data_IF_342541861947
#
_entry.id   IF_342541861947
#
_cell.length_a   1.000
_cell.length_b   1.000
_cell.length_c   1.000
_cell.angle_alpha   90.00
_cell.angle_beta   90.00
_cell.angle_gamma   90.00
#
_symmetry.space_group_name_H-M   'P 1'
#
loop_
_entity.id
_entity.type
_entity.pdbx_description
1 polymer ?
#
# COMPACT_ATOMS: atom_id res chain seq x y z
N UNK A 1 -3.80 16.86 -13.71
CA UNK A 1 -3.75 15.87 -12.18
C UNK A 1 -3.06 14.13 -12.93
N UNK A 2 -1.61 14.41 -12.07
CA UNK A 2 -1.28 13.10 -12.59
C UNK A 2 -1.61 12.02 -11.49
N UNK A 3 -1.77 10.98 -11.76
CA UNK A 3 -2.30 9.87 -10.91
C UNK A 3 -1.38 8.88 -10.29
N UNK A 4 -1.33 8.13 -9.75
CA UNK A 4 -0.66 6.93 -9.61
C UNK A 4 -1.80 5.22 -8.48
N UNK A 5 -1.30 4.48 -8.83
CA UNK A 5 -2.00 3.34 -7.86
C UNK A 5 -0.08 3.07 -7.73
N UNK A 6 -0.20 2.34 -6.28
CA UNK A 6 1.22 1.69 -5.73
C UNK A 6 1.08 0.72 -5.08
N UNK A 7 1.37 -0.49 -5.63
CA UNK A 7 1.28 -1.30 -4.67
C UNK A 7 3.03 -2.20 -4.42
N UNK A 8 3.08 -2.97 -2.98
CA UNK A 8 4.55 -3.03 -3.17
C UNK A 8 4.64 -4.73 -2.53
N UNK A 9 5.37 -5.35 -3.55
CA UNK A 9 5.62 -6.94 -3.03
C UNK A 9 7.42 -7.11 -2.24
N UNK A 10 7.04 -7.58 -1.58
CA UNK A 10 7.98 -8.30 -0.44
C UNK A 10 8.30 -9.21 -0.19
N UNK A 11 8.98 -10.32 -0.17
CA UNK A 11 9.54 -11.40 -0.40
C UNK A 11 8.40 -12.37 -0.87
N UNK A 12 8.22 -13.42 -0.14
CA UNK A 12 7.46 -14.87 -1.32
C UNK A 12 6.09 -15.32 -0.55
N UNK A 13 5.23 -13.81 0.17
CA UNK A 13 4.22 -14.43 0.68
C UNK A 13 2.99 -14.40 -0.62
N UNK A 14 3.58 -13.11 -1.24
CA UNK A 14 2.36 -12.49 -1.88
C UNK A 14 2.81 -12.58 -3.49
N UNK A 15 1.63 -12.62 -4.76
CA UNK A 15 1.05 -12.76 -5.69
C UNK A 15 0.98 -11.27 -6.36
N UNK A 16 1.87 -10.56 -6.99
CA UNK A 16 1.41 -9.49 -7.60
C UNK A 16 0.27 -9.48 -8.96
N UNK A 17 -1.11 -9.33 -8.51
CA UNK A 17 -2.18 -9.46 -9.62
C UNK A 17 -2.81 -8.60 -10.62
N UNK A 18 -2.59 -8.64 -11.88
CA UNK A 18 -2.94 -8.22 -12.81
C UNK A 18 -4.42 -7.75 -12.88
N UNK A 19 -3.98 -5.80 -12.93
CA UNK A 19 -5.68 -5.40 -13.08
C UNK A 19 -6.76 -5.79 -14.12
N UNK A 20 -7.88 -6.04 -13.92
CA UNK A 20 -8.96 -6.57 -14.98
C UNK A 20 -9.40 -5.41 -15.69
N UNK A 21 -9.10 -4.05 -14.83
CA UNK A 21 -9.68 -2.79 -15.40
C UNK A 21 -8.54 -1.56 -15.10
N UNK A 22 -8.53 -1.11 -16.50
CA UNK A 22 -6.70 -0.37 -16.97
C UNK A 22 -7.68 1.09 -17.09
N UNK A 23 -7.57 2.14 -15.97
CA UNK A 23 -7.92 3.65 -16.39
C UNK A 23 -6.26 3.92 -17.30
N UNK A 24 -6.01 4.56 -18.38
CA UNK A 24 -4.90 4.92 -19.19
C UNK A 24 -4.23 6.23 -18.45
N UNK A 25 -4.87 6.71 -17.59
CA UNK A 25 -4.18 8.03 -17.14
C UNK A 25 -3.61 7.72 -15.31
N UNK A 26 -3.63 6.49 -15.45
CA UNK A 26 -2.97 6.26 -13.81
C UNK A 26 -2.13 5.25 -14.43
N UNK A 27 -0.63 5.53 -13.81
CA UNK A 27 0.45 5.34 -13.75
C UNK A 27 0.37 3.97 -12.59
N UNK A 28 0.60 2.44 -12.92
CA UNK A 28 0.38 1.67 -11.99
C UNK A 28 2.07 0.95 -11.63
N UNK A 29 2.37 1.18 -10.05
CA UNK A 29 3.69 0.88 -9.86
C UNK A 29 4.06 0.35 -8.95
N UNK A 30 4.25 -1.30 -8.94
CA UNK A 30 4.94 -2.11 -8.33
C UNK A 30 6.37 -2.07 -7.92
N UNK A 31 6.84 -1.27 -6.18
CA UNK A 31 7.83 -1.96 -6.07
C UNK A 31 8.43 -3.48 -5.15
N UNK A 32 9.08 -3.95 -5.78
CA UNK A 32 9.40 -5.12 -5.03
C UNK A 32 10.76 -5.33 -4.91
N UNK A 33 11.57 -6.13 -4.09
CA UNK A 33 12.82 -6.27 -4.00
C UNK A 33 13.08 -7.73 -4.45
N UNK A 34 12.03 -8.88 -5.13
CA UNK A 34 12.35 -9.69 -6.02
C UNK A 34 12.81 -9.22 -7.77
N UNK A 35 13.88 -9.60 -8.02
CA UNK A 35 14.35 -9.19 -9.70
C UNK A 35 13.41 -10.18 -10.38
N UNK A 36 12.86 -11.46 -10.27
CA UNK A 36 12.21 -12.45 -10.81
C UNK A 36 10.53 -12.13 -11.30
N UNK A 37 9.87 -10.72 -10.47
CA UNK A 37 8.89 -10.11 -10.65
C UNK A 37 8.72 -9.79 -11.94
N UNK A 38 7.82 -9.90 -13.19
CA UNK A 38 7.37 -9.60 -14.41
C UNK A 38 5.94 -9.10 -14.24
N UNK A 39 5.83 -7.97 -15.22
CA UNK A 39 4.06 -7.61 -15.00
C UNK A 39 4.08 -6.90 -16.88
N UNK A 40 3.00 -7.26 -17.68
CA UNK A 40 2.53 -6.39 -18.90
C UNK A 40 2.40 -5.15 -18.44
N UNK A 41 0.81 -4.98 -17.18
CA UNK A 41 0.65 -3.58 -16.81
C UNK A 41 1.34 -2.90 -15.82
N UNK A 42 2.18 -3.68 -15.07
CA UNK A 42 2.82 -2.77 -13.99
C UNK A 42 4.26 -2.50 -14.49
N UNK A 43 4.57 -0.68 -13.39
CA UNK A 43 5.94 -0.65 -14.00
C UNK A 43 6.36 -1.36 -12.90
N UNK A 44 7.26 -2.28 -12.62
CA UNK A 44 7.98 -2.79 -11.67
C UNK A 44 9.21 -2.68 -11.48
N UNK A 45 9.36 -1.68 -10.42
CA UNK A 45 10.60 -0.86 -9.87
C UNK A 45 10.90 -2.06 -8.78
N UNK A 46 12.49 -2.37 -8.99
CA UNK A 46 13.23 -3.14 -8.17
C UNK A 46 13.74 -2.29 -6.98
N UNK A 47 13.79 -2.59 -5.76
CA UNK A 47 13.99 -1.79 -4.49
C UNK A 47 15.09 -2.73 -4.03
N UNK A 48 16.27 -2.46 -2.90
CA UNK A 48 16.85 -3.14 -2.53
C UNK A 48 16.79 -2.30 -0.98
N UNK A 49 16.74 -3.11 0.13
CA UNK A 49 17.45 -2.37 1.46
C UNK A 49 18.62 -2.22 1.63
N UNK A 50 19.30 -2.03 1.71
CA UNK A 50 20.94 -1.59 1.43
C UNK A 50 21.59 -1.75 2.73
N UNK A 51 20.83 -1.84 3.92
CA UNK A 51 21.28 -1.83 5.04
C UNK A 51 20.92 -2.97 5.75
N UNK A 52 20.17 -3.68 5.01
CA UNK A 52 19.19 -4.99 5.58
C UNK A 52 18.74 -4.70 7.15
N UNK A 53 18.26 -3.52 7.20
CA UNK A 53 17.73 -2.71 8.32
C UNK A 53 16.00 -3.57 8.36
N UNK A 54 15.28 -3.68 7.78
CA UNK A 54 14.41 -3.81 7.70
C UNK A 54 14.12 -5.59 7.09
N UNK A 55 12.64 -6.38 8.01
CA UNK A 55 12.05 -7.48 7.05
C UNK A 55 11.47 -6.90 6.07
N UNK A 56 11.17 -7.79 5.32
CA UNK A 56 10.28 -7.39 4.21
C UNK A 56 8.93 -7.00 4.54
N UNK A 57 8.01 -6.94 5.95
CA UNK A 57 7.13 -6.31 5.97
C UNK A 57 7.32 -4.53 6.45
N UNK A 58 8.07 -4.11 7.30
CA UNK A 58 8.80 -2.96 7.34
C UNK A 58 9.30 -2.57 6.03
N UNK A 59 9.67 -2.86 5.11
CA UNK A 59 10.13 -2.54 4.04
C UNK A 59 8.99 -2.39 3.12
N UNK A 60 7.90 -2.92 2.89
CA UNK A 60 6.57 -2.95 2.30
C UNK A 60 5.62 -1.33 3.28
N UNK A 61 5.55 -1.78 4.32
CA UNK A 61 4.78 -1.28 5.30
C UNK A 61 5.31 0.92 4.77
N UNK A 62 6.88 0.89 4.20
CA UNK A 62 8.13 2.28 3.87
C UNK A 62 6.99 2.35 2.75
N UNK A 63 6.56 1.95 1.80
CA UNK A 63 6.32 2.20 0.70
C UNK A 63 4.90 2.71 0.84
N UNK A 64 4.08 1.48 1.88
CA UNK A 64 2.48 1.86 1.86
C UNK A 64 2.45 3.72 2.32
N UNK A 65 3.14 3.78 3.35
CA UNK A 65 2.94 5.16 4.56
C UNK A 65 3.63 6.32 3.67
N UNK A 66 4.53 6.32 2.75
CA UNK A 66 5.16 7.17 1.96
C UNK A 66 5.48 7.38 0.52
N UNK A 67 4.22 7.01 -0.14
CA UNK A 67 3.59 6.67 -1.69
C UNK A 67 4.42 8.22 -2.56
N UNK A 68 4.04 9.40 -2.40
CA UNK A 68 4.47 10.60 -3.02
C UNK A 68 6.10 10.54 -2.91
N UNK A 69 7.11 10.59 -1.71
CA UNK A 69 8.08 10.14 -1.62
C UNK A 69 8.65 9.01 -2.72
N UNK A 70 8.35 7.93 -2.52
CA UNK A 70 8.64 6.59 -3.01
C UNK A 70 8.77 6.79 -4.75
N UNK A 71 7.75 7.62 -5.30
CA UNK A 71 7.41 8.00 -6.16
C UNK A 71 8.41 8.57 -6.93
N UNK A 72 8.32 10.05 -6.05
CA UNK A 72 9.34 10.56 -6.67
C UNK A 72 10.55 10.11 -7.03
N UNK A 73 11.25 9.50 -5.81
CA UNK A 73 12.34 8.63 -5.69
C UNK A 73 12.72 7.82 -7.05
N UNK A 74 11.95 7.22 -7.31
CA UNK A 74 11.64 6.34 -8.43
C UNK A 74 11.70 7.29 -9.98
N UNK A 75 10.77 8.14 -10.13
CA UNK A 75 10.92 8.76 -11.37
C UNK A 75 10.94 10.33 -11.74
N UNK A 76 11.53 10.61 -10.51
CA UNK A 76 11.74 12.33 -9.90
C UNK A 76 10.20 13.27 -11.21
N UNK A 77 8.89 12.84 -10.50
CA UNK A 77 7.88 12.92 -10.88
C UNK A 77 7.13 12.96 -9.35
N UNK A 78 6.21 14.86 -9.27
CA UNK A 78 5.13 14.73 -8.56
C UNK A 78 3.96 14.10 -9.49
N UNK A 79 3.18 13.71 -8.21
CA UNK A 79 1.77 12.77 -8.39
C UNK A 79 0.89 13.48 -6.96
N UNK A 80 -0.53 14.24 -8.21
CA UNK A 80 -1.76 14.89 -6.78
C UNK A 80 -1.88 13.46 -6.23
N UNK A 81 -2.56 12.55 -6.98
CA UNK A 81 -2.98 11.71 -6.03
C UNK A 81 -2.81 10.15 -6.52
N UNK A 82 -2.25 9.36 -5.37
CA UNK A 82 -1.87 7.89 -5.14
C UNK A 82 -3.00 7.42 -4.15
N UNK A 83 -3.05 5.75 -4.74
CA UNK A 83 -3.68 4.87 -4.10
C UNK A 83 -2.96 4.12 -4.25
N UNK A 84 -3.08 3.55 -2.78
CA UNK A 84 -2.10 2.40 -2.18
C UNK A 84 -2.81 1.18 -1.78
N UNK A 85 -2.62 -0.06 -2.87
CA UNK A 85 -3.04 -1.54 -2.69
C UNK A 85 -2.20 -2.61 -2.03
N UNK A 86 -2.52 -3.57 -1.34
CA UNK A 86 -1.71 -4.79 -1.56
C UNK A 86 -1.79 -5.45 -2.30
N UNK A 87 -0.82 -6.03 -2.84
CA UNK A 87 0.25 -6.63 -4.30
C UNK A 87 -1.38 -8.01 -4.56
N UNK A 88 -1.77 -8.78 -3.78
CA UNK A 88 -3.03 -9.45 -3.99
C UNK A 88 -4.32 -9.06 -3.52
N UNK A 89 -4.82 -7.43 -4.20
CA UNK A 89 -5.49 -6.87 -4.42
C UNK A 89 -6.03 -6.24 -5.73
N UNK A 90 -6.82 -6.53 -6.60
CA UNK A 90 -6.79 -6.34 -7.90
C UNK A 90 -8.11 -5.16 -8.36
N UNK A 91 -7.04 -4.52 -8.63
CA UNK A 91 -8.16 -3.26 -9.51
C UNK A 91 -9.39 -3.66 -10.27
N UNK A 92 -10.58 -3.80 -10.15
CA UNK A 92 -11.79 -4.34 -10.95
C UNK A 92 -12.75 -3.44 -11.53
N UNK A 93 -12.26 -1.73 -11.18
CA UNK A 93 -13.47 -1.22 -11.35
C UNK A 93 -12.34 0.36 -11.97
N UNK A 94 -13.35 1.33 -12.77
CA UNK A 94 -12.38 2.60 -12.83
C UNK A 94 -12.37 3.16 -11.79
N UNK A 95 -11.42 3.73 -11.59
CA UNK A 95 -10.61 4.18 -10.47
C UNK A 95 -10.97 6.09 -10.44
N UNK A 96 -10.69 6.52 -11.42
CA UNK A 96 -11.71 8.15 -11.48
C UNK A 96 -13.04 8.16 -10.74
N UNK A 97 -13.66 7.05 -10.93
CA UNK A 97 -15.00 7.08 -10.51
C UNK A 97 -15.05 7.09 -8.93
N UNK A 98 -14.09 5.83 -8.16
CA UNK A 98 -13.12 5.52 -6.80
C UNK A 98 -13.14 7.16 -6.13
N UNK A 99 -12.11 7.94 -7.07
CA UNK A 99 -11.85 8.88 -6.21
C UNK A 99 -12.58 9.74 -6.65
N UNK A 100 -13.46 9.95 -7.61
CA UNK A 100 -15.15 10.90 -7.37
C UNK A 100 -15.85 10.76 -6.35
N UNK A 101 -15.60 9.65 -5.52
CA UNK A 101 -16.79 9.66 -4.85
C UNK A 101 -16.36 9.49 -3.35
N UNK A 102 -14.90 8.96 -3.18
CA UNK A 102 -13.94 8.79 -2.21
C UNK A 102 -13.23 9.44 -1.55
N UNK A 103 -13.00 10.58 -2.43
CA UNK A 103 -11.74 12.16 -2.26
C UNK A 103 -12.44 13.18 -2.56
N UNK A 104 -13.57 13.73 -1.86
CA UNK A 104 -14.03 14.84 -2.52
C UNK A 104 -12.94 16.11 -1.34
N UNK A 105 -13.01 17.29 -2.23
CA UNK A 105 -11.92 17.97 -2.24
C UNK A 105 -11.48 18.37 -0.66
N UNK A 106 -11.84 17.55 0.32
CA UNK A 106 -11.70 18.38 1.90
C UNK A 106 -11.00 17.38 2.67
N UNK A 107 -10.30 16.09 2.45
CA UNK A 107 -9.52 15.14 3.15
C UNK A 107 -8.08 14.77 2.35
N UNK A 108 -7.37 15.29 2.78
CA UNK A 108 -5.69 14.82 2.43
C UNK A 108 -5.14 13.21 2.43
N UNK A 109 -6.11 12.62 2.96
CA UNK A 109 -6.22 10.70 3.34
C UNK A 109 -7.38 10.48 3.33
N UNK A 110 -7.72 9.37 2.45
CA UNK A 110 -8.70 8.25 2.06
C UNK A 110 -8.71 6.84 2.91
N UNK A 111 -9.56 6.13 3.97
CA UNK A 111 -8.71 4.49 4.12
C UNK A 111 -10.03 4.05 3.88
N UNK A 112 -9.94 2.75 3.19
CA UNK A 112 -11.07 1.85 3.57
C UNK A 112 -11.37 1.30 4.29
N UNK A 113 -12.82 1.38 5.18
CA UNK A 113 -13.06 0.37 5.90
C UNK A 113 -13.08 -0.75 5.98
N UNK A 114 -12.54 -1.45 6.71
CA UNK A 114 -12.33 -2.86 7.05
C UNK A 114 -13.90 -3.66 7.34
N UNK A 115 -14.08 -4.49 6.12
CA UNK A 115 -15.13 -5.16 6.14
C UNK A 115 -15.89 -5.63 7.43
N UNK A 116 -15.05 -6.35 8.20
CA UNK A 116 -15.39 -7.08 9.77
C UNK A 116 -15.08 -6.24 10.88
N UNK A 117 -13.88 -5.53 10.74
CA UNK A 117 -13.15 -5.23 11.80
C UNK A 117 -13.34 -3.41 11.64
N UNK A 118 -14.56 -3.22 12.91
CA UNK A 118 -14.95 -1.57 12.97
C UNK A 118 -14.21 -0.82 14.26
N UNK A 119 -13.25 -1.02 14.94
CA UNK A 119 -12.65 -0.42 15.88
C UNK A 119 -10.71 -0.97 16.04
N UNK A 120 -10.31 0.16 16.43
CA UNK A 120 -8.84 -0.36 16.50
C UNK A 120 -8.56 -1.64 17.82
N UNK A 121 -9.50 -1.82 18.66
CA UNK A 121 -9.13 -2.88 19.58
C UNK A 121 -9.81 -4.29 19.32
N UNK A 122 -10.72 -4.31 18.26
CA UNK A 122 -11.11 -5.87 16.94
C UNK A 122 -9.86 -5.91 16.06
N UNK A 123 -8.89 -4.90 15.70
CA UNK A 123 -8.05 -5.13 15.13
C UNK A 123 -6.58 -5.43 15.58
N UNK A 124 -6.53 -5.02 16.84
CA UNK A 124 -5.30 -5.25 17.68
C UNK A 124 -5.73 -7.04 17.86
N UNK A 125 -7.04 -7.07 18.74
CA UNK A 125 -7.24 -8.62 18.78
C UNK A 125 -6.38 -9.60 17.51
N UNK A 126 -6.82 -9.16 16.28
CA UNK A 126 -6.75 -10.35 14.84
C UNK A 126 -5.38 -10.14 14.69
N UNK A 127 -4.52 -8.55 14.95
CA UNK A 127 -2.77 -8.75 14.90
C UNK A 127 -2.43 -10.00 15.58
N UNK A 128 -2.74 -9.86 16.82
CA UNK A 128 -2.14 -10.65 17.90
C UNK A 128 -2.68 -12.27 17.78
N UNK A 129 -3.62 -12.76 17.40
CA UNK A 129 -4.16 -13.78 17.31
C UNK A 129 -3.90 -14.17 16.54
N UNK A 130 -3.69 -13.65 15.07
CA UNK A 130 -2.91 -13.89 13.85
C UNK A 130 -0.96 -14.13 13.83
N UNK A 131 -0.81 -13.54 15.11
CA UNK A 131 0.47 -13.37 15.21
C UNK A 131 1.19 -12.39 14.23
N UNK A 132 0.74 -11.41 14.11
CA UNK A 132 1.34 -10.67 13.06
C UNK A 132 2.14 -9.76 13.79
N UNK A 133 1.84 -9.29 15.29
CA UNK A 133 2.89 -8.69 15.94
C UNK A 133 2.60 -9.34 17.14
N UNK A 134 3.33 -8.99 18.26
CA UNK A 134 3.85 -9.15 19.64
C UNK A 134 2.17 -8.07 20.83
N UNK A 135 2.45 -8.94 21.63
CA UNK A 135 0.59 -8.35 22.45
C UNK A 135 1.35 -7.23 23.05
N UNK A 136 2.83 -7.12 23.35
CA UNK A 136 3.68 -5.60 24.05
C UNK A 136 3.49 -4.40 22.87
N UNK A 137 4.11 -4.75 21.79
CA UNK A 137 3.83 -3.80 20.75
C UNK A 137 2.37 -3.23 20.46
N UNK A 138 1.39 -4.28 20.07
CA UNK A 138 0.07 -3.82 20.07
C UNK A 138 -0.45 -2.99 21.43
N UNK A 139 0.03 -3.56 22.73
CA UNK A 139 -0.69 -2.40 23.63
C UNK A 139 0.23 -0.94 23.64
N UNK A 140 1.33 -1.25 23.21
CA UNK A 140 2.50 0.01 22.98
C UNK A 140 1.10 1.07 21.76
N UNK A 141 1.30 0.77 21.21
CA UNK A 141 0.09 1.08 19.93
C UNK A 141 -0.68 2.06 20.25
N UNK A 142 -1.80 1.19 21.07
CA UNK A 142 -3.26 1.41 22.02
C UNK A 142 -2.96 2.71 22.67
N UNK A 143 -2.02 2.49 23.47
CA UNK A 143 -2.02 3.59 24.79
C UNK A 143 -1.19 4.50 23.87
N UNK A 144 -0.77 5.13 22.77
CA UNK A 144 -0.44 6.16 21.99
C UNK A 144 -1.96 7.02 21.68
N UNK A 145 -3.36 6.00 20.82
CA UNK A 145 -4.33 6.59 20.93
C UNK A 145 -5.07 7.03 22.17
N UNK A 146 -4.71 6.56 22.96
CA UNK A 146 -5.98 7.10 24.65
C UNK A 146 -5.16 8.15 25.27
N UNK A 147 -4.42 8.99 24.57
CA UNK A 147 -3.66 9.72 25.02
C UNK A 147 -4.15 11.77 23.75
#
# INVERSE_FOLDING_TARGET
>A
MKTAVITYLMGDEDVLLEPHYLNETWDLVCFTNRKDIKSETWNVVYVEDKENAMNNKRFANFFKFNPFTSLFSAFNLNYDICITIDANVRIAKDLDKIVSFYCPTLFDMTLAVHPIRNCVMSESNAIVGEKKDTKEAVAQNINLFEK
#
